data_IF_031704576658
#
_entry.id   IF_031704576658
#
_cell.length_a   1.000
_cell.length_b   1.000
_cell.length_c   1.000
_cell.angle_alpha   90.00
_cell.angle_beta   90.00
_cell.angle_gamma   90.00
#
_symmetry.space_group_name_H-M   'P 1'
#
loop_
_entity.id
_entity.type
_entity.pdbx_description
1 polymer ?
#
# COMPACT_ATOMS: atom_id res chain seq x y z
N UNK A 1 -24.23 -7.02 12.74
CA UNK A 1 -23.22 -5.96 12.61
C UNK A 1 -23.37 -6.36 10.92
N UNK A 2 -23.69 -5.76 9.87
CA UNK A 2 -23.92 -5.94 8.78
C UNK A 2 -23.12 -5.36 7.58
N UNK A 3 -22.23 -5.05 8.15
CA UNK A 3 -20.89 -4.32 7.12
C UNK A 3 -19.84 -3.66 7.98
N UNK A 4 -18.46 -3.77 7.67
CA UNK A 4 -17.06 -3.09 8.67
C UNK A 4 -16.94 -2.69 7.48
N UNK A 5 -16.20 -1.59 7.74
CA UNK A 5 -15.93 -0.51 6.71
C UNK A 5 -14.10 -0.04 7.51
N UNK A 6 -13.18 -0.11 6.42
CA UNK A 6 -11.64 -0.04 6.72
C UNK A 6 -10.88 0.18 4.96
N UNK A 7 -10.05 0.45 5.01
CA UNK A 7 -8.68 0.73 3.53
C UNK A 7 -8.89 -0.65 2.78
N UNK A 8 -9.14 -1.03 1.64
CA UNK A 8 -9.02 -1.86 0.99
C UNK A 8 -8.23 -2.88 1.08
N UNK A 9 -7.15 -2.79 1.21
CA UNK A 9 -5.78 -3.69 1.70
C UNK A 9 -5.89 -4.12 2.86
N UNK A 10 -6.81 -3.40 4.19
CA UNK A 10 -6.93 -3.79 5.27
C UNK A 10 -8.03 -4.71 5.32
N UNK A 11 -9.18 -4.39 4.76
CA UNK A 11 -10.36 -5.36 4.01
C UNK A 11 -9.54 -6.97 3.17
N UNK A 12 -9.06 -6.82 2.60
CA UNK A 12 -8.88 -7.92 2.40
C UNK A 12 -7.78 -8.98 2.73
N UNK A 13 -7.00 -7.97 4.19
CA UNK A 13 -5.92 -9.00 4.89
C UNK A 13 -6.94 -9.69 5.95
N UNK A 14 -8.62 -9.16 6.56
CA UNK A 14 -9.22 -9.80 7.00
C UNK A 14 -9.78 -10.32 6.67
N UNK A 15 -10.30 -10.59 5.30
CA UNK A 15 -10.90 -12.05 4.40
C UNK A 15 -9.77 -12.87 4.42
N UNK A 16 -9.08 -12.70 3.69
CA UNK A 16 -7.68 -13.91 3.60
C UNK A 16 -7.84 -14.23 4.92
N UNK A 17 -7.66 -13.91 6.27
CA UNK A 17 -7.39 -14.46 7.51
C UNK A 17 -8.96 -14.90 8.29
N UNK A 18 -10.04 -14.26 7.58
CA UNK A 18 -11.15 -14.89 8.18
C UNK A 18 -11.17 -16.58 8.16
N UNK A 19 -11.92 -17.58 9.70
CA UNK A 19 -12.13 -18.65 9.41
C UNK A 19 -13.27 -19.61 8.26
N UNK A 20 -13.85 -18.58 7.48
CA UNK A 20 -14.46 -18.62 6.28
C UNK A 20 -14.13 -17.35 5.06
N UNK A 21 -13.64 -17.44 4.49
CA UNK A 21 -12.93 -16.24 3.66
C UNK A 21 -14.07 -16.07 2.16
N UNK A 22 -14.67 -17.03 1.89
CA UNK A 22 -16.09 -17.18 1.03
C UNK A 22 -17.22 -16.17 1.12
N UNK A 23 -17.80 -16.49 2.73
CA UNK A 23 -18.68 -15.61 3.21
C UNK A 23 -18.29 -14.21 3.21
N UNK A 24 -17.33 -13.80 2.75
CA UNK A 24 -16.67 -12.28 2.99
C UNK A 24 -16.69 -11.80 1.64
N UNK A 25 -17.53 -10.52 1.28
CA UNK A 25 -17.22 -9.80 -0.12
C UNK A 25 -16.84 -8.03 0.09
N UNK A 26 -15.61 -7.61 -0.36
CA UNK A 26 -15.27 -6.33 -0.70
C UNK A 26 -15.92 -5.58 -1.69
N UNK A 27 -16.69 -4.59 -1.43
CA UNK A 27 -18.04 -4.40 -2.50
C UNK A 27 -18.20 -2.37 -1.83
N UNK A 28 -18.13 -2.22 -3.03
CA UNK A 28 -18.70 -0.71 -3.17
C UNK A 28 -17.38 -0.12 -4.08
N UNK A 29 -17.49 1.16 -4.18
CA UNK A 29 -15.56 2.05 -4.61
C UNK A 29 -15.33 2.50 -3.63
N UNK A 30 -14.11 3.34 -3.74
CA UNK A 30 -13.75 3.79 -2.53
C UNK A 30 -14.08 5.21 -2.52
N UNK A 31 -14.20 5.37 -0.64
CA UNK A 31 -14.67 6.71 -0.84
C UNK A 31 -13.66 7.39 -0.43
N UNK A 32 -12.19 7.64 -0.59
CA UNK A 32 -11.39 8.42 -0.12
C UNK A 32 -9.83 8.03 -0.85
N UNK A 33 -9.05 8.72 -1.58
CA UNK A 33 -7.94 8.31 -2.17
C UNK A 33 -7.08 9.00 -0.86
N UNK A 34 -6.00 7.84 0.09
CA UNK A 34 -5.39 8.15 1.55
C UNK A 34 -4.14 7.38 1.05
N UNK A 35 -3.04 8.23 0.34
CA UNK A 35 -1.75 8.06 0.59
C UNK A 35 -1.08 7.41 1.64
N UNK A 36 -0.79 6.31 2.17
CA UNK A 36 0.09 5.68 3.12
C UNK A 36 1.57 6.48 3.64
N UNK A 37 1.83 7.14 4.74
CA UNK A 37 3.21 7.42 4.65
C UNK A 37 3.67 7.03 6.26
N UNK A 38 5.42 7.01 6.15
CA UNK A 38 5.54 7.16 7.51
C UNK A 38 6.03 7.88 8.71
N UNK A 39 4.51 7.24 9.23
CA UNK A 39 4.74 8.36 11.05
C UNK A 39 6.15 8.64 11.33
N UNK A 40 6.49 9.94 11.59
CA UNK A 40 7.61 10.26 12.50
C UNK A 40 7.71 11.26 13.40
N UNK A 41 8.50 11.56 14.13
CA UNK A 41 8.92 12.73 15.14
C UNK A 41 8.68 14.15 14.31
N UNK A 42 7.70 15.28 14.80
CA UNK A 42 7.18 16.46 14.48
C UNK A 42 8.85 17.22 14.44
N UNK A 43 9.25 18.07 13.25
CA UNK A 43 10.66 18.94 13.74
C UNK A 43 11.74 18.10 13.47
N UNK A 44 11.62 16.63 12.70
CA UNK A 44 12.90 16.29 12.71
C UNK A 44 13.32 16.15 11.51
N UNK A 45 13.21 17.01 10.85
CA UNK A 45 13.60 17.11 9.50
C UNK A 45 14.73 16.13 8.72
N UNK A 46 15.99 15.93 9.44
CA UNK A 46 17.22 15.38 9.20
C UNK A 46 16.52 13.62 8.56
N UNK A 47 15.98 13.18 10.24
CA UNK A 47 15.58 11.83 9.70
C UNK A 47 14.22 11.68 8.82
N UNK A 48 13.78 12.80 8.76
CA UNK A 48 12.63 12.29 7.52
C UNK A 48 13.20 12.70 6.05
N UNK A 49 13.92 13.53 6.14
CA UNK A 49 14.69 13.67 4.86
C UNK A 49 15.76 12.07 4.38
N UNK A 50 16.28 11.64 4.97
CA UNK A 50 17.17 10.32 5.67
C UNK A 50 15.78 9.49 4.83
N UNK A 51 14.54 9.30 5.63
CA UNK A 51 13.54 8.07 4.96
C UNK A 51 13.21 8.63 3.86
N UNK A 52 13.23 9.58 3.38
CA UNK A 52 12.37 10.02 2.05
C UNK A 52 13.14 9.56 1.05
N UNK A 53 14.95 10.06 1.27
CA UNK A 53 15.87 9.48 0.52
C UNK A 53 15.89 7.87 -0.25
N UNK A 54 15.74 7.40 1.34
CA UNK A 54 15.92 5.94 0.73
C UNK A 54 14.29 5.24 0.33
N UNK A 55 13.54 6.09 0.74
CA UNK A 55 12.32 5.67 -0.03
C UNK A 55 12.41 5.64 -1.77
N UNK A 56 12.75 7.14 -2.28
CA UNK A 56 13.46 7.18 -3.53
C UNK A 56 13.68 6.29 -3.78
N UNK A 57 15.03 5.67 -3.51
CA UNK A 57 16.01 4.67 -4.41
C UNK A 57 15.18 3.26 -4.23
N UNK A 58 14.71 3.04 -3.11
CA UNK A 58 13.75 1.85 -2.67
C UNK A 58 12.67 2.14 -4.36
N UNK A 59 12.09 2.91 -4.87
CA UNK A 59 10.94 3.45 -5.75
C UNK A 59 11.73 2.69 -7.12
N UNK A 60 12.75 3.61 -7.05
CA UNK A 60 13.98 4.23 -8.62
C UNK A 60 14.45 2.79 -8.86
N UNK A 61 14.98 1.96 -8.25
CA UNK A 61 15.92 0.57 -8.38
C UNK A 61 14.88 -0.32 -8.63
N UNK A 62 13.17 -0.28 -8.26
CA UNK A 62 12.56 -1.11 -8.29
C UNK A 62 12.44 -1.86 -6.94
N UNK A 63 12.76 -1.73 -6.27
CA UNK A 63 13.18 -2.88 -4.84
C UNK A 63 11.88 -2.67 -4.36
N UNK A 64 11.24 -1.41 -4.44
CA UNK A 64 9.77 -1.26 -3.70
C UNK A 64 8.48 -2.08 -4.03
N UNK A 65 8.94 -2.25 -5.59
CA UNK A 65 7.95 -2.86 -6.17
C UNK A 65 7.76 -4.70 -6.18
N UNK A 66 9.36 -5.01 -5.61
CA UNK A 66 9.53 -6.41 -5.21
C UNK A 66 9.14 -6.71 -4.08
N UNK A 67 8.93 -6.20 -3.33
CA UNK A 67 8.83 -6.12 -1.60
C UNK A 67 6.73 -5.74 -1.75
N UNK A 68 6.70 -5.38 -2.58
CA UNK A 68 5.29 -5.40 -3.19
C UNK A 68 4.27 -6.68 -3.75
N UNK A 69 5.01 -6.77 -4.61
CA UNK A 69 4.63 -8.20 -5.21
C UNK A 69 4.68 -9.51 -4.22
N UNK A 70 5.99 -9.49 -3.51
CA UNK A 70 6.03 -10.61 -2.53
C UNK A 70 5.16 -10.24 -1.30
N UNK A 71 4.23 -9.51 -1.08
CA UNK A 71 3.27 -9.69 0.14
C UNK A 71 1.68 -9.44 -0.58
N UNK A 72 1.84 -8.63 -1.20
CA UNK A 72 0.58 -8.25 -2.07
C UNK A 72 0.10 -8.60 -3.44
N UNK A 73 0.93 -9.49 -4.31
CA UNK A 73 0.76 -9.91 -5.35
C UNK A 73 -0.10 -10.65 -5.73
N UNK A 74 -0.44 -11.70 -7.12
CA UNK A 74 -1.70 -12.12 -7.14
C UNK A 74 -1.28 -13.45 -6.10
N UNK A 75 -0.17 -13.95 -5.83
CA UNK A 75 0.47 -14.72 -4.79
C UNK A 75 1.28 -14.49 -3.59
N UNK A 76 1.19 -13.46 -3.33
CA UNK A 76 0.91 -12.74 -1.84
C UNK A 76 0.49 -13.12 -0.83
N UNK A 77 0.39 -12.99 0.36
CA UNK A 77 -0.08 -13.11 1.59
C UNK A 77 -1.43 -12.44 1.59
N UNK A 78 -1.78 -11.41 0.89
CA UNK A 78 -2.55 -10.44 0.91
C UNK A 78 -2.45 -9.92 -0.70
N UNK A 79 -3.55 -11.09 -1.29
CA UNK A 79 -3.50 -10.94 -3.10
C UNK A 79 -4.27 -9.17 -3.03
N UNK A 80 -3.54 -7.99 -3.56
CA UNK A 80 -3.67 -6.99 -3.22
C UNK A 80 -3.20 -6.30 -4.72
N UNK A 81 -3.02 -6.74 -5.77
CA UNK A 81 -2.19 -6.06 -6.78
C UNK A 81 -2.16 -4.88 -7.47
N UNK A 82 -0.90 -4.49 -7.32
CA UNK A 82 -0.55 -2.86 -7.51
C UNK A 82 -1.16 -2.70 -9.17
N UNK A 83 -2.27 -1.54 -9.21
CA UNK A 83 -2.84 -1.09 -10.14
C UNK A 83 -1.86 -0.38 -11.11
N UNK A 84 -2.01 -0.15 -12.44
CA UNK A 84 -0.70 0.47 -13.48
C UNK A 84 -0.71 1.84 -12.97
N UNK A 85 -1.96 2.46 -12.39
CA UNK A 85 -1.87 3.79 -11.96
C UNK A 85 -1.45 4.21 -11.29
N UNK A 86 -1.59 3.16 -9.84
CA UNK A 86 -0.90 3.55 -8.90
C UNK A 86 0.79 3.36 -8.91
N UNK A 87 1.44 2.51 -9.53
CA UNK A 87 2.77 2.59 -10.25
C UNK A 87 2.97 3.48 -10.71
N UNK A 88 2.61 3.97 -11.23
CA UNK A 88 2.92 5.23 -12.25
C UNK A 88 3.16 6.49 -11.42
N UNK A 89 1.35 6.52 -10.34
CA UNK A 89 1.71 7.33 -9.43
C UNK A 89 3.05 7.49 -8.67
N UNK A 90 3.50 5.86 -7.94
CA UNK A 90 5.00 6.05 -7.18
C UNK A 90 6.08 6.41 -8.36
N UNK A 91 6.14 6.20 -9.06
CA UNK A 91 7.24 6.56 -9.98
C UNK A 91 7.09 7.95 -10.15
N UNK A 92 6.23 9.16 -10.35
CA UNK A 92 6.20 10.24 -10.72
C UNK A 92 6.67 10.90 -9.22
N UNK A 93 6.39 10.51 -8.13
CA UNK A 93 6.82 10.75 -7.19
C UNK A 93 8.21 10.68 -6.62
N UNK A 94 8.99 10.22 -7.42
CA UNK A 94 10.85 9.85 -7.66
C UNK A 94 11.28 10.75 -8.54
N UNK A 95 10.26 10.77 -9.61
CA UNK A 95 10.89 11.13 -10.94
C UNK A 95 11.63 12.58 -10.74
N UNK A 96 12.72 13.22 -11.11
CA UNK A 96 13.33 14.31 -10.84
C UNK A 96 12.51 15.64 -11.03
N UNK A 97 12.51 16.48 -10.61
CA UNK A 97 11.78 17.55 -10.68
C UNK A 97 12.79 18.60 -11.44
#
# INVERSE_FOLDING_TARGET
MDAFTNDGIQLAGLKVKAPSPGDWEIVGDFYSYEPYGMAMRKNDSDFRHLVNVGLMEAIESGKYFELYEKWFGPRGDVPYPLTAENKRFLQLQVAPK
#
